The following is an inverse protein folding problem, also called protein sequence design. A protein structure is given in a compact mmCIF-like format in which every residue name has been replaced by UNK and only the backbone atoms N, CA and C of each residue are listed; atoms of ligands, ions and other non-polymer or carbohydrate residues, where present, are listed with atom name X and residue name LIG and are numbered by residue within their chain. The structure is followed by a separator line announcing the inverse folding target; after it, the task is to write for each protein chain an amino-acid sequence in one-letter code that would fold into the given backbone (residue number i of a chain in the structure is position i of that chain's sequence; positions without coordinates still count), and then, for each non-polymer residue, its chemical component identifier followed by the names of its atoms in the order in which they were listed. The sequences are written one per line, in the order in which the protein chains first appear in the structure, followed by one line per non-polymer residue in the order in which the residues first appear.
data_IF_042612439423
#
_entry.id   IF_042612439423
#
_cell.length_a   1.000
_cell.length_b   1.000
_cell.length_c   1.000
_cell.angle_alpha   90.00
_cell.angle_beta   90.00
_cell.angle_gamma   90.00
#
_symmetry.space_group_name_H-M   'P 1'
#
loop_
_entity.id
_entity.type
_entity.pdbx_description
1 polymer ?
#
# COMPACT_ATOMS: atom_id res chain seq x y z
N UNK A 1 19.92 22.88 -18.10
CA UNK A 1 19.90 21.71 -17.92
C UNK A 1 19.20 20.87 -16.48
N UNK A 2 19.65 21.89 -15.59
CA UNK A 2 18.96 21.20 -14.00
C UNK A 2 17.14 21.60 -14.08
N UNK A 3 16.97 22.56 -14.88
CA UNK A 3 14.92 22.38 -14.78
C UNK A 3 14.90 21.28 -15.93
N UNK A 4 15.56 20.83 -16.97
CA UNK A 4 15.18 19.72 -17.56
C UNK A 4 15.51 18.60 -16.63
N UNK A 5 16.02 17.67 -16.09
CA UNK A 5 16.45 16.53 -15.37
C UNK A 5 15.14 16.75 -13.75
N UNK A 6 14.96 17.90 -14.01
CA UNK A 6 13.49 17.96 -12.66
C UNK A 6 11.89 17.67 -12.96
N UNK A 7 12.20 18.02 -14.23
CA UNK A 7 10.90 18.18 -15.48
C UNK A 7 10.82 16.55 -15.65
N UNK A 8 12.09 15.97 -16.28
CA UNK A 8 11.96 14.56 -16.24
C UNK A 8 12.03 13.41 -15.02
N UNK A 9 12.24 13.95 -14.07
CA UNK A 9 11.51 12.83 -12.69
C UNK A 9 10.39 13.44 -12.40
N UNK A 10 9.91 14.45 -12.33
CA UNK A 10 8.63 14.61 -12.26
C UNK A 10 7.80 13.58 -13.18
N UNK A 11 8.21 13.61 -14.67
CA UNK A 11 7.35 12.60 -15.48
C UNK A 11 7.40 11.14 -14.92
N UNK A 12 8.65 10.59 -15.10
CA UNK A 12 8.75 9.55 -14.46
C UNK A 12 8.24 8.91 -13.28
N UNK A 13 8.29 9.97 -12.37
CA UNK A 13 7.56 9.81 -10.50
C UNK A 13 6.08 9.93 -10.94
N UNK A 14 5.54 10.60 -11.62
CA UNK A 14 4.07 10.55 -12.14
C UNK A 14 3.72 9.52 -12.42
N UNK A 15 4.59 8.86 -13.80
CA UNK A 15 3.90 7.67 -14.60
C UNK A 15 4.16 6.36 -13.42
N UNK A 16 5.28 6.19 -12.77
CA UNK A 16 5.33 5.21 -11.89
C UNK A 16 4.42 5.55 -10.77
N UNK A 17 4.30 6.55 -10.38
CA UNK A 17 2.80 7.03 -9.40
C UNK A 17 0.96 6.43 -10.16
N UNK A 18 1.32 6.01 -11.19
CA UNK A 18 0.01 5.56 -11.65
C UNK A 18 -0.31 4.06 -11.68
N UNK A 19 0.80 3.56 -11.10
CA UNK A 19 0.98 2.04 -10.73
C UNK A 19 -0.06 1.79 -9.81
N UNK A 20 -1.26 1.07 -9.65
CA UNK A 20 -2.20 1.02 -8.60
C UNK A 20 -2.45 -0.50 -8.50
N UNK A 21 -1.80 -0.76 -7.15
CA UNK A 21 -1.55 -2.05 -6.47
C UNK A 21 -2.67 -2.43 -6.26
N UNK A 22 -3.86 -2.03 -5.95
CA UNK A 22 -4.83 -2.17 -4.80
C UNK A 22 -5.87 -3.03 -5.97
N UNK A 23 -5.19 -2.31 -7.35
CA UNK A 23 -6.42 -2.53 -8.71
C UNK A 23 -5.59 -3.92 -9.16
N UNK A 24 -4.26 -3.92 -9.03
CA UNK A 24 -3.59 -5.18 -9.89
C UNK A 24 -4.11 -6.41 -9.02
N UNK A 25 -3.93 -6.14 -7.68
CA UNK A 25 -4.06 -7.50 -6.67
C UNK A 25 -5.63 -7.95 -7.01
N UNK A 26 -6.70 -7.11 -6.96
CA UNK A 26 -7.93 -7.65 -7.22
C UNK A 26 -8.01 -8.48 -8.24
N UNK A 27 -7.64 -7.21 -9.73
CA UNK A 27 -7.67 -8.38 -10.77
C UNK A 27 -7.36 -9.52 -10.92
N UNK A 28 -6.23 -9.90 -10.14
CA UNK A 28 -5.24 -11.01 -10.15
C UNK A 28 -6.46 -12.17 -9.14
N UNK A 29 -7.24 -11.53 -8.39
CA UNK A 29 -8.13 -12.27 -7.37
C UNK A 29 -9.44 -12.70 -8.57
N UNK A 30 -9.56 -12.17 -9.93
CA UNK A 30 -10.24 -12.26 -10.57
C UNK A 30 -11.70 -11.61 -10.04
N UNK A 31 -11.51 -10.04 -9.42
CA UNK A 31 -12.53 -9.54 -8.78
C UNK A 31 -12.25 -8.01 -8.95
N UNK A 32 -12.89 -6.59 -8.53
CA UNK A 32 -12.31 -5.55 -8.63
C UNK A 32 -12.93 -4.47 -7.36
N UNK A 33 -12.05 -4.29 -6.89
CA UNK A 33 -11.72 -3.59 -5.79
C UNK A 33 -12.69 -2.16 -5.89
N UNK A 34 -13.03 -1.62 -6.82
CA UNK A 34 -13.55 -0.41 -6.78
C UNK A 34 -15.54 -1.16 -6.61
N UNK A 35 -15.79 -1.82 -6.71
CA UNK A 35 -17.19 -2.33 -7.17
C UNK A 35 -17.38 -2.61 -4.90
N UNK A 36 -16.26 -2.93 -4.34
CA UNK A 36 -16.47 -3.03 -3.25
C UNK A 36 -16.41 -2.51 -2.19
N UNK A 37 -16.86 -2.40 -0.42
CA UNK A 37 -17.14 -1.37 0.33
C UNK A 37 -16.74 0.46 0.00
N UNK A 38 -15.84 0.74 0.09
CA UNK A 38 -15.74 2.15 -0.12
C UNK A 38 -15.85 2.79 -1.51
N UNK A 39 -15.48 1.36 -2.32
CA UNK A 39 -15.18 1.61 -3.62
C UNK A 39 -14.03 2.16 -3.82
N UNK A 40 -12.83 2.70 -3.34
CA UNK A 40 -11.45 3.40 -3.21
C UNK A 40 -10.42 2.23 -3.58
N UNK A 41 -9.98 2.27 -4.26
CA UNK A 41 -8.76 1.07 -4.57
C UNK A 41 -7.52 1.87 -3.44
N UNK A 42 -7.82 1.57 -2.57
CA UNK A 42 -6.73 1.65 -1.53
C UNK A 42 -6.95 0.76 -0.50
N UNK A 43 -5.57 0.90 0.71
CA UNK A 43 -5.32 -0.31 2.02
C UNK A 43 -6.17 -0.54 2.56
N UNK A 44 -7.32 0.71 3.32
CA UNK A 44 -7.98 0.54 4.02
C UNK A 44 -9.40 -0.59 3.20
N UNK A 45 -9.58 -0.29 2.44
CA UNK A 45 -10.68 -1.19 1.42
C UNK A 45 -10.13 -2.20 0.66
N UNK A 46 -8.98 -2.68 0.58
CA UNK A 46 -8.46 -4.02 0.51
C UNK A 46 -8.51 -4.71 1.70
N UNK A 47 -8.77 -4.33 2.77
CA UNK A 47 -8.73 -4.79 4.09
C UNK A 47 -10.09 -5.28 4.22
N UNK A 48 -10.96 -4.29 4.41
CA UNK A 48 -12.85 -4.72 4.09
C UNK A 48 -13.20 -5.89 3.68
N UNK A 49 -12.13 -5.80 2.07
CA UNK A 49 -12.80 -6.90 1.24
C UNK A 49 -12.39 -8.39 1.16
N UNK A 50 -10.58 -7.92 1.05
CA UNK A 50 -9.83 -9.54 0.83
C UNK A 50 -8.96 -9.54 2.94
N UNK A 51 -9.14 -9.20 3.45
CA UNK A 51 -8.62 -9.33 4.32
C UNK A 51 -7.28 -8.76 4.87
N UNK A 52 -6.76 -8.98 5.91
CA UNK A 52 -5.46 -8.28 6.54
C UNK A 52 -4.14 -8.36 5.72
N UNK A 53 -4.24 -9.71 5.33
CA UNK A 53 -3.10 -10.34 4.62
C UNK A 53 -2.71 -9.10 3.26
N UNK A 54 -3.91 -9.23 2.47
CA UNK A 54 -3.40 -8.43 1.60
C UNK A 54 -3.81 -7.11 1.27
N UNK A 55 -4.20 -6.65 2.49
CA UNK A 55 -4.23 -4.82 3.05
C UNK A 55 -2.87 -4.83 3.36
N UNK A 56 -1.61 -5.49 4.03
CA UNK A 56 -0.49 -4.95 4.58
C UNK A 56 0.22 -5.21 3.29
N UNK A 57 0.10 -6.26 2.20
CA UNK A 57 0.68 -6.34 0.90
C UNK A 57 0.64 -5.52 0.37
N UNK A 58 -0.72 -5.08 -0.48
CA UNK A 58 -0.87 -3.84 -1.00
C UNK A 58 -0.24 -2.67 -0.13
N UNK A 59 -0.36 -2.39 1.49
CA UNK A 59 0.18 -1.22 1.83
C UNK A 59 1.74 -0.97 1.71
N UNK A 60 2.17 -2.07 1.47
CA UNK A 60 3.43 -1.91 1.41
C UNK A 60 4.08 -1.71 -0.19
N UNK A 61 3.46 -2.38 -0.78
CA UNK A 61 3.24 -1.55 -2.66
C UNK A 61 3.70 -0.35 -2.56
N UNK A 62 2.53 0.36 -1.95
CA UNK A 62 2.12 1.64 -1.92
C UNK A 62 3.20 2.63 -1.30
N UNK A 63 3.43 1.81 -0.24
CA UNK A 63 4.55 2.70 0.32
C UNK A 63 5.96 2.77 -0.52
N UNK A 64 6.30 1.79 -0.76
CA UNK A 64 7.62 1.38 -1.69
C UNK A 64 7.47 2.27 -2.74
N UNK A 65 5.86 2.31 -3.49
CA UNK A 65 5.89 3.54 -4.56
C UNK A 65 6.36 4.93 -4.42
N UNK A 66 5.86 5.27 -3.02
CA UNK A 66 6.31 6.64 -2.56
C UNK A 66 8.12 6.70 -2.23
N UNK A 67 8.80 5.41 -1.54
CA UNK A 67 10.34 5.55 -1.37
C UNK A 67 10.84 5.44 -2.48
N UNK A 68 10.92 4.74 -3.26
CA UNK A 68 11.62 4.31 -4.93
C UNK A 68 12.15 6.01 -5.28
N UNK A 69 10.77 6.33 -6.33
CA UNK A 69 11.05 7.57 -6.73
C UNK A 69 11.75 9.03 -6.23
N UNK A 70 11.21 8.92 -5.06
CA UNK A 70 12.33 10.22 -3.82
C UNK A 70 13.56 9.73 -3.55
N UNK A 71 13.55 8.64 -2.85
CA UNK A 71 15.10 7.90 -2.87
C UNK A 71 15.91 8.07 -3.89
N UNK A 72 15.78 7.74 -5.57
CA UNK A 72 16.46 8.26 -6.79
C UNK A 72 16.59 9.42 -6.69
N UNK A 73 15.90 10.34 -6.51
CA UNK A 73 15.89 11.87 -6.52
C UNK A 73 16.61 12.37 -5.66
N UNK A 74 16.59 11.78 -4.71
CA UNK A 74 17.90 12.09 -3.19
C UNK A 74 19.17 11.42 -3.95
N UNK A 75 19.34 10.81 -4.43
CA UNK A 75 20.84 9.87 -4.61
C UNK A 75 20.93 10.69 -5.71
N UNK A 76 20.40 11.34 -6.75
CA UNK A 76 20.72 11.53 -8.57
C UNK A 76 21.46 12.95 -7.93
N UNK A 77 20.61 13.42 -7.51
CA UNK A 77 20.42 15.28 -7.52
C UNK A 77 21.41 15.48 -6.09
N UNK A 78 22.06 14.50 -5.62
CA UNK A 78 22.53 15.51 -4.41
C UNK A 78 24.05 16.02 -4.78
N UNK A 79 24.73 15.43 -5.83
CA UNK A 79 26.06 16.58 -6.00
C UNK A 79 25.81 17.39 -7.21
N UNK A 80 24.28 17.91 -7.52
CA UNK A 80 23.81 18.97 -8.12
C UNK A 80 23.65 20.09 -7.39
N UNK A 81 23.43 19.57 -5.54
CA UNK A 81 23.13 20.55 -5.13
C UNK A 81 21.44 20.82 -4.89
N UNK A 82 20.79 19.93 -5.52
CA UNK A 82 19.41 19.59 -5.32
C UNK A 82 18.34 18.33 -5.08
N UNK A 83 19.37 18.01 -3.98
CA UNK A 83 18.61 16.90 -3.42
C UNK A 83 17.43 17.02 -2.48
N UNK A 84 17.22 18.27 -1.80
CA UNK A 84 15.91 18.54 -1.33
C UNK A 84 14.76 18.65 -2.44
N UNK A 85 14.54 19.83 -3.05
CA UNK A 85 13.37 20.29 -4.49
C UNK A 85 13.11 19.08 -5.24
N UNK A 86 14.28 17.73 -5.32
CA UNK A 86 14.17 16.63 -6.48
C UNK A 86 13.18 15.51 -5.32
N UNK A 87 13.76 15.54 -4.19
CA UNK A 87 12.66 14.84 -3.06
C UNK A 87 11.48 15.11 -3.41
N UNK A 88 10.90 16.07 -2.95
CA UNK A 88 9.51 16.96 -3.23
C UNK A 88 8.35 17.05 -4.68
N UNK A 89 9.49 17.30 -5.41
CA UNK A 89 9.05 17.42 -7.07
C UNK A 89 8.77 15.67 -6.88
N UNK A 90 9.66 14.95 -6.69
CA UNK A 90 9.43 13.31 -7.01
C UNK A 90 8.01 12.96 -6.26
N UNK A 91 7.89 13.17 -4.91
CA UNK A 91 7.14 12.94 -4.07
C UNK A 91 5.49 13.29 -4.55
N UNK A 92 5.59 14.86 -4.82
CA UNK A 92 4.62 15.36 -5.05
C UNK A 92 3.72 14.72 -6.26
N UNK A 93 4.79 14.17 -7.79
CA UNK A 93 4.72 13.56 -8.65
C UNK A 93 3.90 12.17 -8.89
N UNK A 94 4.68 11.33 -7.73
CA UNK A 94 3.74 10.46 -7.46
C UNK A 94 2.83 10.36 -6.76
N UNK A 95 2.58 10.96 -6.16
CA UNK A 95 1.10 11.51 -5.24
C UNK A 95 -0.08 11.96 -6.28
N UNK A 96 0.61 12.43 -6.84
CA UNK A 96 -0.46 13.26 -7.85
C UNK A 96 -0.76 11.91 -9.06
N UNK A 97 0.30 11.04 -9.44
CA UNK A 97 -0.08 10.11 -10.29
C UNK A 97 -0.71 8.41 -9.59
N UNK A 98 -0.84 8.91 -8.37
CA UNK A 98 -1.25 7.43 -7.45
C UNK A 98 -3.31 8.39 -7.77
N UNK A 99 -3.36 9.59 -7.18
CA UNK A 99 -4.60 10.11 -6.89
C UNK A 99 -5.23 10.13 -8.27
N UNK A 100 -4.41 10.85 -9.16
CA UNK A 100 -5.35 11.41 -10.55
C UNK A 100 -4.20 10.52 -11.86
N UNK A 101 -4.54 9.11 -11.68
CA UNK A 101 -3.55 7.95 -12.45
C UNK A 101 -4.49 8.26 -14.03
N UNK A 102 -3.28 8.64 -15.38
CA UNK A 102 -3.90 9.15 -16.81
C UNK A 102 -4.70 7.34 -17.17
N UNK A 103 -3.69 6.34 -16.89
CA UNK A 103 -4.03 5.10 -17.11
C UNK A 103 -5.70 4.54 -16.47
N UNK A 104 -6.00 5.28 -15.47
CA UNK A 104 -7.03 4.73 -15.05
C UNK A 104 -7.80 5.89 -14.84
N UNK A 105 -8.11 6.47 -16.18
CA UNK A 105 -8.70 7.73 -16.58
C UNK A 105 -9.46 8.64 -15.06
N UNK A 106 -8.01 8.91 -14.32
CA UNK A 106 -7.87 9.82 -13.55
C UNK A 106 -8.81 9.12 -12.36
N UNK A 107 -8.77 8.16 -12.12
CA UNK A 107 -9.75 7.57 -10.73
C UNK A 107 -9.00 6.47 -10.38
N UNK A 108 -7.99 7.59 -9.09
CA UNK A 108 -6.89 7.06 -8.04
C UNK A 108 -7.75 6.28 -6.82
N UNK A 109 -6.25 6.33 -5.93
CA UNK A 109 -6.64 5.95 -4.83
C UNK A 109 -6.56 7.65 -3.96
N UNK A 110 -6.09 7.80 -2.44
CA UNK A 110 -6.03 8.69 -2.09
C UNK A 110 -4.64 9.47 -1.47
N UNK A 111 -3.69 8.22 -2.25
CA UNK A 111 -2.58 8.87 -1.63
C UNK A 111 -1.88 8.95 -0.68
N UNK A 112 -2.40 8.47 0.60
CA UNK A 112 -1.81 8.59 1.78
C UNK A 112 -0.46 7.39 2.24
N UNK A 113 -0.53 6.35 1.43
CA UNK A 113 0.18 5.27 1.20
C UNK A 113 1.46 5.78 0.60
N UNK A 114 1.00 6.41 -0.53
CA UNK A 114 2.31 6.94 -1.45
C UNK A 114 3.16 7.88 -0.53
N UNK A 115 2.41 9.45 0.13
CA UNK A 115 2.60 10.48 0.91
C UNK A 115 4.01 9.60 2.25
N UNK A 116 3.18 8.46 2.94
CA UNK A 116 3.70 7.62 3.61
C UNK A 116 5.47 7.42 2.78
N UNK A 117 5.17 6.72 1.88
CA UNK A 117 6.71 6.13 1.32
C UNK A 117 7.76 7.96 1.09
N UNK A 118 6.94 8.99 0.31
CA UNK A 118 7.64 10.28 0.18
C UNK A 118 7.80 10.31 1.77
N UNK A 119 7.58 10.65 2.69
CA UNK A 119 7.79 10.88 4.34
C UNK A 119 8.89 10.04 5.14
N UNK A 120 8.93 9.00 4.37
CA UNK A 120 10.45 8.03 5.03
C UNK A 120 11.54 8.61 4.11
N UNK A 121 11.53 9.14 2.81
CA UNK A 121 12.54 9.57 2.39
C UNK A 121 12.69 11.40 2.61
N UNK A 122 11.81 12.03 2.96
CA UNK A 122 11.49 13.81 3.28
C UNK A 122 12.17 13.75 4.78
N UNK A 123 11.79 12.97 5.79
CA UNK A 123 12.25 12.53 7.24
C UNK A 123 13.22 11.71 7.40
N UNK A 124 13.97 12.03 8.62
CA UNK A 124 14.52 10.59 8.96
C UNK A 124 13.61 9.36 9.43
N UNK A 125 14.17 8.49 8.87
CA UNK A 125 12.98 7.56 8.65
C UNK A 125 12.58 6.63 9.68
N UNK A 126 13.43 6.88 11.01
CA UNK A 126 12.72 6.58 12.55
C UNK A 126 11.33 7.56 12.58
N UNK A 127 11.59 9.06 11.91
CA UNK A 127 10.76 10.27 12.72
C UNK A 127 9.46 9.00 11.75
N UNK A 128 9.57 8.97 10.77
CA UNK A 128 8.47 8.70 9.54
C UNK A 128 7.98 7.50 10.46
N UNK A 129 8.50 6.30 10.70
CA UNK A 129 8.30 4.89 11.46
C UNK A 129 7.05 5.08 12.80
N UNK A 130 7.92 6.02 13.25
CA UNK A 130 7.20 6.27 14.77
C UNK A 130 5.62 6.63 13.91
N UNK A 131 5.37 8.13 13.76
CA UNK A 131 4.30 8.71 13.24
C UNK A 131 3.54 7.00 12.76
N UNK A 132 4.19 6.72 11.44
CA UNK A 132 3.40 5.58 11.01
C UNK A 132 2.51 4.63 12.20
N UNK A 133 3.53 4.29 13.20
CA UNK A 133 3.18 3.16 14.03
C UNK A 133 1.77 3.82 14.84
N UNK A 134 2.48 5.02 15.33
CA UNK A 134 1.45 5.70 16.53
C UNK A 134 0.14 5.39 15.88
N UNK A 135 -0.09 6.17 14.30
CA UNK A 135 -1.44 6.59 14.10
C UNK A 135 -1.98 5.32 13.49
N UNK A 136 -1.21 4.03 13.37
CA UNK A 136 -1.62 2.89 13.17
C UNK A 136 -2.40 2.11 14.39
N UNK A 137 -1.76 2.16 15.00
CA UNK A 137 -2.11 2.05 16.67
C UNK A 137 -2.90 2.76 17.03
N UNK A 138 -3.48 3.51 17.06
CA UNK A 138 -4.73 4.66 17.08
C UNK A 138 -6.09 4.07 16.23
N UNK A 139 -5.64 3.83 14.78
CA UNK A 139 -6.51 2.93 13.81
C UNK A 139 -7.16 1.49 14.69
N UNK A 140 -6.19 0.98 14.90
CA UNK A 140 -6.31 -0.39 15.59
C UNK A 140 -7.15 -0.17 16.72
N UNK A 141 -6.94 0.73 17.89
CA UNK A 141 -7.28 0.84 18.79
C UNK A 141 -9.28 1.51 18.67
N UNK A 142 -9.37 2.40 17.71
CA UNK A 142 -10.34 2.76 17.72
C UNK A 142 -11.06 2.67 16.63
N UNK A 143 -10.90 1.79 15.70
CA UNK A 143 -11.44 1.57 14.14
C UNK A 143 -11.65 2.72 13.21
N UNK A 144 -11.09 3.81 13.57
CA UNK A 144 -11.42 4.67 12.38
C UNK A 144 -10.44 5.19 12.08
N UNK A 145 -10.27 4.11 10.54
CA UNK A 145 -9.53 4.57 9.73
C UNK A 145 -8.57 6.29 9.50
N UNK A 146 -9.91 6.96 8.84
CA UNK A 146 -9.63 8.20 8.51
C UNK A 146 -8.88 9.24 9.74
N UNK A 147 -9.55 9.18 10.64
CA UNK A 147 -8.82 10.20 11.61
C UNK A 147 -6.75 9.58 11.71
N UNK A 148 -6.98 8.01 11.84
CA UNK A 148 -5.43 7.59 11.86
C UNK A 148 -4.49 8.30 10.09
N UNK A 149 -4.91 7.98 9.11
CA UNK A 149 -4.37 8.49 8.23
C UNK A 149 -4.46 10.30 7.78
N UNK A 150 -5.47 10.66 7.92
CA UNK A 150 -5.26 12.77 8.05
C UNK A 150 -4.28 12.74 9.17
N UNK A 151 -4.25 12.22 10.39
CA UNK A 151 -3.20 12.36 11.46
C UNK A 151 -1.87 12.44 11.21
N UNK A 152 -1.72 11.05 10.31
CA UNK A 152 -0.30 10.61 9.75
C UNK A 152 0.31 11.71 8.90
N UNK A 153 -0.86 12.45 7.58
CA UNK A 153 -0.61 13.41 6.66
C UNK A 153 0.09 14.90 7.63
N UNK A 154 -0.71 14.93 8.33
CA UNK A 154 -0.56 16.32 8.84
C UNK A 154 0.49 16.56 9.92
N UNK A 155 0.61 15.12 10.80
CA UNK A 155 1.98 15.85 11.66
C UNK A 155 3.05 15.46 11.07
N UNK A 156 2.92 14.41 9.98
CA UNK A 156 4.59 14.45 8.95
C UNK A 156 4.44 15.78 8.17
N UNK A 157 3.62 16.25 8.12
CA UNK A 157 3.52 17.49 6.93
C UNK A 157 4.40 19.13 8.61
N UNK A 158 3.57 18.88 9.26
CA UNK A 158 3.99 19.84 10.26
C UNK A 158 5.52 19.33 10.79
N UNK A 159 5.99 17.91 10.87
CA UNK A 159 7.66 18.20 10.76
C UNK A 159 8.44 18.58 9.73
N UNK A 160 8.03 18.42 8.78
CA UNK A 160 8.51 18.38 7.02
C UNK A 160 8.71 20.16 6.59
N UNK A 161 7.38 20.69 7.18
CA UNK A 161 7.91 22.23 7.35
C UNK A 161 8.99 22.69 8.51
N UNK A 162 9.33 22.41 9.70
CA UNK A 162 10.33 22.59 10.47
C UNK A 162 11.73 22.11 9.98
N UNK A 163 12.08 20.69 9.10
CA UNK A 163 13.03 20.56 8.69
C UNK A 163 13.40 21.08 7.17
N UNK A 164 12.33 21.52 6.73
CA UNK A 164 12.99 22.24 5.01
C UNK A 164 13.98 23.40 5.46
N UNK A 165 15.17 23.18 4.35
CA UNK A 165 16.20 23.95 4.48
C UNK A 165 15.07 25.19 3.87
N UNK A 166 15.34 26.79 4.42
CA UNK A 166 14.62 27.87 3.74
C UNK A 166 15.84 28.03 2.20
N UNK A 167 17.30 27.65 2.23
CA UNK A 167 18.17 27.86 1.32
C UNK A 167 18.08 26.96 0.16
N UNK A 168 18.37 27.20 -0.46
CA UNK A 168 18.48 26.31 -1.95
C UNK A 168 17.17 25.85 -2.12
N UNK A 169 15.99 27.28 -2.78
CA UNK A 169 14.77 27.19 -3.46
C UNK A 169 13.97 26.22 -2.25
N UNK A 170 14.56 26.29 -1.14
CA UNK A 170 13.51 25.76 -0.03
C UNK A 170 11.94 26.23 0.00
N UNK A 171 11.63 27.66 -0.48
CA UNK A 171 10.05 27.96 -0.60
C UNK A 171 9.44 27.01 -1.35
N UNK A 172 10.43 26.47 -2.67
CA UNK A 172 9.34 25.58 -3.82
C UNK A 172 8.89 24.47 -2.70
N UNK A 173 9.55 23.84 -2.00
CA UNK A 173 9.37 22.81 -1.27
C UNK A 173 7.86 22.73 0.11
N UNK A 174 7.74 24.10 0.54
CA UNK A 174 7.55 24.87 1.30
C UNK A 174 5.60 24.83 0.43
N UNK A 175 5.94 25.18 -1.09
CA UNK A 175 4.82 25.36 -1.88
C UNK A 175 4.15 23.98 -2.14
N UNK A 176 5.25 22.73 -2.91
CA UNK A 176 4.73 21.73 -2.79
C UNK A 176 4.17 20.74 -1.86
N UNK A 177 4.83 21.12 -0.41
CA UNK A 177 4.00 19.99 0.66
C UNK A 177 2.83 20.70 0.47
N UNK A 178 2.59 21.73 0.89
CA UNK A 178 1.29 22.46 1.28
C UNK A 178 0.44 22.28 0.17
N UNK A 179 1.04 21.92 -1.19
CA UNK A 179 -0.04 21.38 -2.37
C UNK A 179 -0.36 19.94 -2.28
N UNK A 180 0.25 19.34 -2.02
CA UNK A 180 -0.04 18.17 -1.70
C UNK A 180 -0.54 17.48 -0.41
N UNK A 181 -0.54 18.39 0.43
CA UNK A 181 -1.66 18.37 1.34
C UNK A 181 -2.34 19.09 1.46
N UNK A 182 -2.72 19.66 1.16
CA UNK A 182 -4.48 20.21 0.99
C UNK A 182 -5.14 19.41 0.06
N UNK A 183 -4.55 18.60 -1.36
CA UNK A 183 -4.64 17.76 -2.06
C UNK A 183 -5.33 16.66 -1.45
N UNK A 184 -4.44 16.07 -0.94
CA UNK A 184 -4.64 14.75 0.28
C UNK A 184 -5.96 15.15 0.70
N UNK A 185 -5.92 16.07 1.66
CA UNK A 185 -7.19 16.69 2.31
C UNK A 185 -8.46 16.76 1.78
N UNK A 186 -8.12 17.49 0.72
CA UNK A 186 -9.47 17.47 -0.33
C UNK A 186 -10.35 16.17 -0.82
N UNK A 187 -9.07 14.95 -1.36
CA UNK A 187 -9.51 13.93 -1.75
C UNK A 187 -10.58 13.23 -0.35
N UNK A 188 -9.93 13.39 0.46
CA UNK A 188 -10.70 12.91 1.90
C UNK A 188 -11.59 13.48 2.69
N UNK A 189 -12.46 15.19 1.43
CA UNK A 189 -13.50 15.84 1.98
C UNK A 189 -14.96 14.63 2.31
N UNK A 190 -14.90 13.57 1.62
CA UNK A 190 -16.30 12.04 2.03
C UNK A 190 -15.95 11.70 2.98
N UNK A 191 -14.99 11.66 3.28
CA UNK A 191 -14.41 10.84 4.81
C UNK A 191 -14.58 11.81 5.65
N UNK A 192 -14.13 12.95 5.65
CA UNK A 192 -13.90 14.15 6.67
C UNK A 192 -15.81 14.46 6.91
N UNK A 193 -16.42 14.22 6.05
CA UNK A 193 -17.76 14.59 6.18
C UNK A 193 -18.82 13.58 6.90
N UNK A 194 -18.41 11.87 6.37
CA UNK A 194 -19.23 11.06 7.13
C UNK A 194 -18.37 10.98 8.98
N UNK A 195 -17.32 11.67 9.02
CA UNK A 195 -16.41 11.56 10.39
C UNK A 195 -17.74 12.74 11.33
N UNK A 196 -17.81 13.57 10.81
CA UNK A 196 -18.27 15.01 11.76
C UNK A 196 -19.93 14.46 11.67
N UNK A 197 -20.05 13.45 10.84
CA UNK A 197 -21.88 12.69 10.78
C UNK A 197 -21.77 11.77 11.89
N UNK A 198 -20.89 11.12 12.25
CA UNK A 198 -21.03 9.87 13.39
C UNK A 198 -21.06 8.54 12.25
N UNK A 199 -20.81 8.88 10.64
CA UNK A 199 -21.09 7.70 9.74
C UNK A 199 -19.64 6.94 9.08
N UNK A 200 -18.75 7.35 10.04
CA UNK A 200 -17.54 6.69 9.07
C UNK A 200 -17.36 4.91 9.43
N UNK A 201 -17.35 4.91 8.23
CA UNK A 201 -16.78 3.58 7.51
C UNK A 201 -15.80 3.10 8.76
N UNK A 202 -16.30 2.02 9.76
CA UNK A 202 -15.05 1.18 10.60
C UNK A 202 -14.20 0.16 9.99
N UNK A 203 -12.78 0.66 10.35
CA UNK A 203 -11.60 -0.09 9.97
C UNK A 203 -11.36 -1.59 11.34
N UNK A 204 -12.09 -2.24 11.05
CA UNK A 204 -11.63 -3.64 12.12
C UNK A 204 -10.82 -4.16 12.04
N UNK A 205 -9.63 -3.49 12.21
CA UNK A 205 -8.22 -4.49 11.72
C UNK A 205 -8.27 -5.88 12.62
N UNK A 206 -8.34 -5.62 13.89
CA UNK A 206 -8.25 -6.74 14.98
C UNK A 206 -9.45 -7.98 14.28
N UNK A 207 -10.31 -7.73 13.92
CA UNK A 207 -11.46 -8.59 13.26
C UNK A 207 -11.34 -9.66 11.73
N UNK A 208 -10.01 -8.57 11.19
CA UNK A 208 -9.69 -9.09 9.96
C UNK A 208 -8.42 -9.99 10.03
N UNK A 209 -7.40 -9.48 10.91
CA UNK A 209 -6.64 -10.21 11.24
C UNK A 209 -7.05 -11.69 12.65
N UNK A 210 -7.97 -11.71 13.10
CA UNK A 210 -8.58 -12.37 13.42
C UNK A 210 -9.36 -14.06 13.01
N UNK A 211 -10.15 -13.35 11.67
CA UNK A 211 -10.68 -14.28 10.60
C UNK A 211 -9.58 -14.35 9.62
N UNK A 212 -8.63 -14.10 9.46
CA UNK A 212 -7.41 -14.54 8.29
C UNK A 212 -6.34 -15.96 9.07
N UNK A 213 -6.14 -15.49 10.20
CA UNK A 213 -5.57 -16.38 11.58
C UNK A 213 -6.48 -17.92 11.41
N UNK A 214 -7.46 -17.21 11.65
CA UNK A 214 -7.93 -18.79 11.91
C UNK A 214 -8.82 -19.51 10.57
N UNK A 215 -8.50 -18.63 9.68
CA UNK A 215 -8.75 -19.38 7.88
C UNK A 215 -7.32 -20.06 7.92
N UNK A 216 -6.36 -19.47 8.06
CA UNK A 216 -4.72 -20.28 8.00
C UNK A 216 -5.04 -21.32 9.15
N UNK A 217 -5.50 -21.37 10.34
CA UNK A 217 -5.08 -22.37 10.87
C UNK A 217 -6.19 -23.94 10.65
N UNK A 218 -7.67 -23.34 10.28
CA UNK A 218 -8.44 -24.51 9.30
C UNK A 218 -7.47 -25.30 8.02
N UNK A 219 -6.78 -24.23 6.97
CA UNK A 219 -6.41 -24.37 6.52
C UNK A 219 -5.18 -25.72 6.53
N UNK A 220 -4.38 -25.30 7.20
CA UNK A 220 -2.92 -26.24 7.95
C UNK A 220 -3.21 -27.63 8.28
N UNK A 221 -4.80 -27.51 9.30
CA UNK A 221 -5.15 -28.83 10.06
C UNK A 221 -6.04 -29.66 8.60
N UNK A 222 -6.67 -29.28 7.92
CA UNK A 222 -6.96 -29.43 6.62
C UNK A 222 -5.79 -30.37 5.81
N UNK A 223 -4.60 -29.45 5.25
CA UNK A 223 -3.86 -30.20 5.02
C UNK A 223 -3.18 -31.31 5.86
N UNK A 224 -2.88 -30.98 6.81
CA UNK A 224 -2.19 -32.31 7.90
C UNK A 224 -2.96 -33.37 7.77
N UNK A 225 -4.31 -33.17 7.95
CA UNK A 225 -5.29 -34.61 7.68
C UNK A 225 -5.16 -34.91 6.59
N UNK A 226 -4.89 -34.69 5.27
CA UNK A 226 -4.93 -35.26 4.14
C UNK A 226 -3.69 -35.64 3.65
N UNK A 227 -2.52 -35.12 4.60
CA UNK A 227 -1.19 -36.12 4.59
C UNK A 227 -1.30 -37.26 5.40
N UNK A 228 -2.34 -37.16 6.19
CA UNK A 228 -2.44 -38.25 7.36
C UNK A 228 -3.36 -39.63 7.01
N UNK A 229 -4.24 -39.39 6.09
CA UNK A 229 -5.36 -40.02 5.69
C UNK A 229 -5.12 -39.43 4.11
N UNK A 230 -4.67 -39.80 3.22
CA UNK A 230 -4.83 -39.39 1.65
C UNK A 230 -6.21 -39.93 0.70
N UNK A 231 -6.99 -40.38 1.96
CA UNK A 231 -8.41 -41.52 1.12
C UNK A 231 -9.36 -40.01 1.24
N UNK A 232 -9.26 -39.69 2.47
CA UNK A 232 -10.37 -38.99 2.92
C UNK A 232 -11.32 -37.68 2.23
N UNK A 233 -12.26 -37.45 1.58
CA UNK A 233 -13.16 -36.30 0.98
C UNK A 233 -13.82 -35.56 2.01
N UNK A 234 -12.84 -34.45 1.61
CA UNK A 234 -13.51 -32.93 2.73
C UNK A 234 -14.67 -32.64 2.06
N UNK A 235 -15.86 -32.58 3.31
CA UNK A 235 -17.16 -31.99 3.17
C UNK A 235 -17.52 -30.84 3.44
N UNK A 236 -17.18 -29.92 1.82
CA UNK A 236 -17.68 -28.34 1.82
C UNK A 236 -17.12 -27.80 0.58
N UNK A 237 -17.50 -27.03 0.63
CA UNK A 237 -17.13 -25.65 -0.72
C UNK A 237 -15.95 -25.39 -1.10
N UNK A 238 -14.72 -26.24 -1.32
CA UNK A 238 -13.45 -25.46 -1.49
C UNK A 238 -13.38 -25.41 -3.03
N UNK A 239 -13.27 -24.43 -3.39
CA UNK A 239 -12.86 -24.25 -4.70
C UNK A 239 -12.11 -24.64 -5.70
N UNK A 240 -12.36 -25.83 -6.31
CA UNK A 240 -11.65 -26.63 -7.31
C UNK A 240 -9.91 -26.29 -8.18
N UNK A 241 -10.34 -25.17 -8.19
CA UNK A 241 -8.68 -24.83 -8.76
C UNK A 241 -7.63 -24.79 -7.43
N UNK A 242 -8.22 -24.30 -6.38
CA UNK A 242 -6.95 -24.07 -5.53
C UNK A 242 -6.84 -25.82 -4.57
N UNK A 243 -7.38 -26.25 -5.17
CA UNK A 243 -6.86 -28.08 -4.84
C UNK A 243 -5.69 -28.78 -5.92
N UNK A 244 -6.21 -28.00 -7.29
CA UNK A 244 -5.00 -28.69 -8.05
C UNK A 244 -3.71 -27.62 -7.83
N UNK A 245 -3.32 -27.06 -7.76
CA UNK A 245 -2.22 -25.79 -7.09
C UNK A 245 -1.40 -26.96 -6.09
N UNK A 246 -2.30 -27.41 -5.13
CA UNK A 246 -1.44 -28.15 -3.66
C UNK A 246 -1.19 -29.52 -4.24
N UNK A 247 -1.99 -30.40 -5.32
CA UNK A 247 -2.24 -32.04 -5.55
C UNK A 247 -0.60 -31.21 -6.96
N UNK A 248 -0.38 -30.00 -7.15
CA UNK A 248 1.02 -29.70 -8.49
C UNK A 248 2.14 -30.20 -7.46
N UNK A 249 2.07 -29.37 -6.17
CA UNK A 249 3.24 -28.93 -5.56
C UNK A 249 3.50 -30.05 -4.62
N UNK A 250 2.38 -30.98 -4.26
CA UNK A 250 2.36 -32.43 -3.48
C UNK A 250 2.92 -33.84 -4.42
N UNK A 251 2.92 -33.74 -5.46
CA UNK A 251 2.68 -35.06 -6.47
C UNK A 251 4.20 -34.82 -7.33
N UNK A 252 4.76 -34.07 -7.30
CA UNK A 252 6.50 -34.01 -7.95
C UNK A 252 7.26 -34.27 -7.26
N UNK A 253 6.81 -34.38 -5.84
CA UNK A 253 7.90 -34.92 -4.77
C UNK A 253 8.31 -36.23 -4.57
N UNK A 254 6.70 -36.86 -4.52
CA UNK A 254 6.83 -38.75 -4.56
C UNK A 254 6.95 -39.21 -5.96
N UNK A 255 6.74 -38.59 -6.70
CA UNK A 255 7.09 -39.71 -8.09
C UNK A 255 8.58 -39.75 -8.29
N UNK A 256 9.66 -38.77 -8.04
CA UNK A 256 11.13 -38.63 -7.89
C UNK A 256 11.32 -40.18 -7.22
N UNK A 257 10.82 -40.33 -6.22
CA UNK A 257 11.39 -41.39 -5.15
C UNK A 257 10.74 -43.00 -5.53
N UNK A 258 9.78 -42.70 -6.35
CA UNK A 258 9.27 -44.60 -7.01
C UNK A 258 9.79 -45.01 -8.47
N UNK A 259 10.25 -44.26 -9.06
CA UNK A 259 11.09 -44.82 -9.97
C UNK A 259 12.72 -45.07 -10.21
N UNK A 260 12.76 -44.73 -9.08
CA UNK A 260 14.10 -45.68 -8.00
C UNK A 260 14.01 -46.72 -7.65
N UNK A 261 13.60 -47.05 -6.91
CA UNK A 261 13.04 -48.31 -6.39
C UNK A 261 12.91 -49.80 -7.14
N UNK A 262 12.23 -49.46 -8.53
CA UNK A 262 11.81 -50.86 -9.16
C UNK A 262 13.31 -50.97 -10.49
N UNK A 263 14.37 -50.90 -9.95
CA UNK A 263 15.67 -50.96 -11.09
C UNK A 263 17.25 -51.40 -9.99
N UNK A 264 16.56 -52.11 -9.48
CA UNK A 264 17.23 -53.11 -8.65
C UNK A 264 17.10 -54.31 -8.49
#
# INVERSE_FOLDING_TARGET
MKIFYLVVLAVCSYLFGNINFAKIISKSKKDDITKHGSGNPGTLNMLRTFGFKWAIFNMTLEILKGVVPTLVAKLVFKDMGLSQIAVYVAGVSVILGHIFPVFSKFKGGKGVAAFAGFSFVALPWWVALIILVCCFTFVVITSIGSIGTLGFVLISTTIQLIRINPSNHGWLCYIALGFVTTLIMYVHRGNIKRLFAGKENPTNIRAAFKKDFKLGKSKDSEVQELKENPGVKLDGDVNNSEIKDVKIMGIESTAEHVDKIDEQ
#
